data_IF_021754871695
#
_entry.id   IF_021754871695
#
_cell.length_a   1.000
_cell.length_b   1.000
_cell.length_c   1.000
_cell.angle_alpha   90.00
_cell.angle_beta   90.00
_cell.angle_gamma   90.00
#
_symmetry.space_group_name_H-M   'P 1'
#
loop_
_entity.id
_entity.type
_entity.pdbx_description
1 polymer ?
#
# COMPACT_ATOMS: atom_id res chain seq x y z
N UNK A 1 26.08 31.92 -3.53
CA UNK A 1 25.19 31.11 -3.52
C UNK A 1 23.99 31.18 -3.16
N UNK A 2 23.00 30.72 -4.14
CA UNK A 2 21.81 31.95 -4.16
C UNK A 2 20.85 30.36 -3.52
N UNK A 3 20.36 30.44 -2.13
CA UNK A 3 19.46 29.61 -1.85
C UNK A 3 18.14 29.69 -2.64
N UNK A 4 17.81 29.22 -3.36
CA UNK A 4 15.82 29.48 -3.71
C UNK A 4 14.94 29.17 -2.83
N UNK A 5 14.41 30.66 -2.33
CA UNK A 5 13.27 30.86 -1.21
C UNK A 5 12.13 29.29 -0.87
N UNK A 6 11.74 28.64 -2.58
CA UNK A 6 11.11 27.64 -2.65
C UNK A 6 11.30 26.68 -1.81
N UNK A 7 12.65 25.98 -1.40
CA UNK A 7 12.87 25.19 -0.63
C UNK A 7 13.06 25.06 0.86
N UNK A 8 13.07 26.10 1.10
CA UNK A 8 12.21 26.16 2.63
C UNK A 8 10.94 26.04 3.03
N UNK A 9 9.90 25.65 1.94
CA UNK A 9 8.37 25.27 1.99
C UNK A 9 8.22 24.05 2.13
N UNK A 10 8.79 23.41 1.56
CA UNK A 10 9.34 21.76 1.90
C UNK A 10 9.66 20.91 2.96
N UNK A 11 10.72 21.77 3.75
CA UNK A 11 11.27 21.29 4.95
C UNK A 11 10.67 21.65 6.43
N UNK A 12 9.64 22.08 6.11
CA UNK A 12 7.97 22.04 7.01
C UNK A 12 6.95 21.44 6.81
N UNK A 13 7.27 20.45 5.94
CA UNK A 13 6.15 19.51 5.44
C UNK A 13 6.14 17.96 6.45
N UNK A 14 5.28 17.75 7.40
CA UNK A 14 5.92 16.73 7.80
C UNK A 14 5.52 15.21 6.85
N UNK A 15 7.04 14.66 7.20
CA UNK A 15 7.24 13.43 6.64
C UNK A 15 6.26 12.32 6.41
N UNK A 16 5.66 12.43 4.98
CA UNK A 16 4.55 11.26 4.76
C UNK A 16 5.52 10.45 3.75
N UNK A 17 5.12 9.20 4.82
CA UNK A 17 5.87 7.90 3.66
C UNK A 17 4.07 6.90 3.50
N UNK A 18 4.26 6.75 1.83
CA UNK A 18 3.09 5.80 1.71
C UNK A 18 4.05 4.42 1.14
N UNK A 19 3.15 3.75 1.96
CA UNK A 19 3.78 1.71 1.84
C UNK A 19 2.81 1.22 0.84
N UNK A 20 2.78 0.67 -0.40
CA UNK A 20 2.06 0.16 -0.98
C UNK A 20 2.79 -1.44 -0.96
N UNK A 21 1.78 -2.24 -0.43
CA UNK A 21 1.75 -3.82 0.33
C UNK A 21 1.06 -4.54 -0.93
N UNK A 22 1.89 -5.69 -1.62
CA UNK A 22 1.55 -6.68 -2.77
C UNK A 22 1.37 -5.80 -3.78
N UNK A 23 1.14 -6.57 -5.38
CA UNK A 23 0.49 -6.13 -6.24
C UNK A 23 0.15 -5.19 -6.39
N UNK A 24 -1.60 -5.00 -5.93
CA UNK A 24 -2.41 -4.14 -6.27
C UNK A 24 -1.46 -2.75 -5.24
N UNK A 25 -1.04 -2.58 -4.06
CA UNK A 25 -0.48 -1.19 -3.20
C UNK A 25 1.05 -0.90 -4.25
N UNK A 26 1.44 -1.84 -4.81
CA UNK A 26 2.43 -1.47 -5.50
C UNK A 26 2.55 -0.77 -7.22
N UNK A 27 1.04 -1.38 -7.28
CA UNK A 27 0.61 -0.49 -8.60
C UNK A 27 -0.23 0.68 -8.19
N UNK A 28 -0.41 1.30 -7.26
CA UNK A 28 -0.96 2.42 -6.30
C UNK A 28 0.30 3.12 -6.33
N UNK A 29 1.22 2.77 -5.90
CA UNK A 29 2.69 3.52 -5.59
C UNK A 29 3.11 3.63 -6.59
N UNK A 30 3.06 2.60 -7.86
CA UNK A 30 3.77 2.80 -8.94
C UNK A 30 3.32 4.18 -10.48
N UNK A 31 1.87 4.29 -9.91
CA UNK A 31 0.76 5.69 -10.42
C UNK A 31 1.33 6.62 -9.96
N UNK A 32 1.40 6.99 -8.25
CA UNK A 32 1.40 8.11 -7.53
C UNK A 32 2.83 8.62 -7.70
N UNK A 33 4.58 7.44 -8.28
CA UNK A 33 5.53 8.12 -8.47
C UNK A 33 5.60 8.70 -10.00
N UNK A 34 4.49 8.23 -10.91
CA UNK A 34 4.72 8.77 -12.16
C UNK A 34 4.24 10.47 -12.23
N UNK A 35 3.24 11.08 -10.57
CA UNK A 35 3.04 12.26 -10.59
C UNK A 35 3.52 12.61 -9.79
N UNK A 36 4.56 12.33 -9.09
CA UNK A 36 5.91 13.23 -8.09
C UNK A 36 4.93 14.45 -7.35
N UNK A 37 4.36 13.21 -5.98
CA UNK A 37 3.50 14.25 -5.07
C UNK A 37 5.26 14.91 -4.22
N UNK A 38 5.06 16.35 -3.71
CA UNK A 38 5.89 16.88 -3.11
C UNK A 38 6.19 16.53 -2.00
N UNK A 39 7.00 15.98 -0.92
CA UNK A 39 7.16 15.56 0.44
C UNK A 39 6.50 14.39 1.05
N UNK A 40 6.30 13.24 0.06
CA UNK A 40 6.04 12.16 -0.03
C UNK A 40 6.94 11.51 -0.30
N UNK A 41 7.66 10.25 0.71
CA UNK A 41 8.41 9.41 -0.19
C UNK A 41 7.33 7.77 -0.15
N UNK A 42 8.11 7.22 -1.41
CA UNK A 42 6.93 5.83 -1.97
C UNK A 42 7.48 4.71 -1.35
N UNK A 43 7.09 3.71 -0.70
CA UNK A 43 7.73 2.26 -0.81
C UNK A 43 6.93 1.39 -1.30
N UNK A 44 7.71 0.66 -2.10
CA UNK A 44 7.07 -1.13 -2.92
C UNK A 44 7.12 -1.64 -1.79
N UNK A 45 6.37 -2.46 -1.14
CA UNK A 45 6.92 -3.64 -0.60
C UNK A 45 6.38 -5.20 -0.68
N UNK A 46 6.68 -5.97 -1.52
CA UNK A 46 6.15 -7.20 -2.19
C UNK A 46 7.34 -8.67 -1.61
N UNK A 47 6.40 -10.00 -1.85
CA UNK A 47 6.98 -11.15 -1.28
C UNK A 47 7.64 -11.99 -3.12
N UNK A 48 7.03 -11.06 -3.55
CA UNK A 48 7.94 -10.95 -5.39
C UNK A 48 8.31 -10.27 -5.71
N UNK A 49 9.52 -10.67 -6.59
CA UNK A 49 11.13 -10.60 -7.00
C UNK A 49 10.32 -9.51 -7.94
N UNK A 50 9.79 -9.74 -9.07
CA UNK A 50 9.68 -9.64 -10.59
C UNK A 50 8.59 -8.28 -10.40
N UNK A 51 7.80 -8.48 -9.96
CA UNK A 51 6.50 -7.65 -9.31
C UNK A 51 7.46 -6.04 -8.78
N UNK A 52 8.16 -6.55 -7.96
CA UNK A 52 8.68 -5.51 -7.31
C UNK A 52 9.48 -4.50 -8.14
N UNK A 53 10.32 -5.22 -8.93
CA UNK A 53 11.37 -4.87 -9.67
C UNK A 53 11.37 -3.84 -10.98
N UNK A 54 10.01 -3.72 -11.24
CA UNK A 54 8.95 -3.18 -12.36
C UNK A 54 8.26 -1.97 -11.90
N UNK A 55 8.21 -1.54 -10.13
CA UNK A 55 7.50 -0.82 -9.40
C UNK A 55 8.69 0.29 -9.65
N UNK A 56 8.15 1.58 -10.21
CA UNK A 56 8.79 2.69 -9.72
C UNK A 56 8.47 3.02 -8.33
N UNK A 57 9.46 3.56 -7.37
CA UNK A 57 9.07 3.85 -5.79
C UNK A 57 10.54 4.44 -5.62
N UNK A 58 10.59 5.56 -4.75
CA UNK A 58 11.77 5.53 -3.77
C UNK A 58 12.57 4.46 -2.84
N UNK A 59 11.45 3.58 -2.96
CA UNK A 59 12.01 2.34 -1.85
C UNK A 59 11.41 1.28 -2.19
N UNK A 60 12.43 -0.01 -2.39
CA UNK A 60 12.12 -1.36 -2.73
C UNK A 60 12.20 -2.49 -1.43
N UNK A 61 10.89 -2.93 -1.03
CA UNK A 61 11.54 -4.04 -0.18
C UNK A 61 10.74 -5.08 -0.35
N UNK A 62 11.53 -5.94 -0.56
CA UNK A 62 11.16 -7.51 -1.09
C UNK A 62 11.55 -8.34 0.84
N UNK A 63 10.33 -8.06 0.70
CA UNK A 63 9.98 -9.29 2.25
C UNK A 63 10.06 -11.01 1.86
N UNK A 64 10.18 -11.94 3.27
CA UNK A 64 10.14 -12.97 3.34
C UNK A 64 11.18 -13.80 2.43
N UNK A 65 12.29 -13.33 1.99
CA UNK A 65 13.29 -13.78 1.23
C UNK A 65 13.63 -15.46 1.76
N UNK A 66 13.68 -15.69 2.82
CA UNK A 66 13.96 -17.31 2.77
C UNK A 66 12.96 -18.15 3.03
N UNK A 67 11.67 -17.25 3.71
CA UNK A 67 10.34 -18.34 3.22
C UNK A 67 9.44 -18.17 1.56
N UNK A 68 9.70 -17.16 1.15
CA UNK A 68 9.02 -16.97 -0.18
C UNK A 68 10.27 -17.47 -1.49
N UNK A 69 11.68 -16.97 -1.58
CA UNK A 69 12.68 -17.49 -2.28
C UNK A 69 12.41 -15.59 -3.36
N UNK A 70 11.32 -15.16 -3.38
CA UNK A 70 11.03 -13.73 -4.30
C UNK A 70 9.90 -14.62 -5.12
N UNK A 71 9.30 -15.78 -5.23
CA UNK A 71 8.59 -16.47 -5.62
C UNK A 71 7.12 -16.06 -4.98
N UNK A 72 6.71 -14.71 -4.41
CA UNK A 72 4.99 -14.17 -4.12
C UNK A 72 4.68 -14.86 -2.95
N UNK A 73 3.54 -15.11 -2.34
CA UNK A 73 2.76 -15.35 -1.20
C UNK A 73 2.01 -16.23 -1.87
N UNK A 74 1.73 -16.58 -2.78
CA UNK A 74 1.30 -17.51 -3.81
C UNK A 74 -0.08 -17.51 -3.27
N UNK A 75 -0.92 -16.57 -2.79
CA UNK A 75 -2.37 -16.18 -2.52
C UNK A 75 -2.62 -16.78 -1.41
N UNK A 76 -1.57 -17.06 -0.49
CA UNK A 76 -1.68 -17.14 1.02
C UNK A 76 -1.71 -16.10 1.98
N UNK A 77 -2.40 -15.42 2.85
CA UNK A 77 -2.09 -14.30 3.57
C UNK A 77 -1.00 -14.90 4.39
N UNK A 78 -1.43 -16.23 5.35
CA UNK A 78 -0.55 -16.38 6.39
C UNK A 78 1.20 -16.59 5.48
N UNK A 79 1.55 -16.75 4.45
CA UNK A 79 2.74 -16.92 3.93
C UNK A 79 3.19 -15.35 4.01
N UNK A 80 1.95 -14.56 3.67
CA UNK A 80 2.35 -12.47 3.74
C UNK A 80 2.81 -12.42 4.72
N UNK A 81 2.10 -12.52 6.06
CA UNK A 81 1.87 -11.97 6.98
C UNK A 81 3.73 -12.78 7.50
N UNK A 82 3.67 -14.28 7.50
CA UNK A 82 5.15 -14.44 8.07
C UNK A 82 6.33 -13.78 7.19
N UNK A 83 5.71 -13.58 5.97
CA UNK A 83 7.63 -12.93 5.22
C UNK A 83 7.31 -11.64 5.64
N UNK A 84 6.68 -10.85 6.10
CA UNK A 84 6.67 -9.42 6.60
C UNK A 84 7.33 -9.51 8.16
N UNK A 85 6.86 -10.50 8.80
CA UNK A 85 7.44 -10.85 10.29
C UNK A 85 8.89 -11.04 10.42
N UNK A 86 9.16 -12.07 8.85
CA UNK A 86 10.63 -12.17 8.75
C UNK A 86 11.66 -10.83 8.68
N UNK A 87 11.00 -9.64 7.61
CA UNK A 87 11.86 -8.42 7.10
C UNK A 87 11.47 -7.31 8.38
N UNK A 88 10.95 -7.92 9.20
CA UNK A 88 10.06 -6.38 10.41
C UNK A 88 11.05 -5.60 10.64
N UNK A 89 12.68 -5.85 10.78
CA UNK A 89 13.70 -4.55 11.25
C UNK A 89 13.96 -3.63 10.21
N UNK A 90 13.69 -4.39 8.89
CA UNK A 90 13.93 -3.79 7.27
C UNK A 90 13.05 -2.98 7.66
N UNK A 91 11.36 -3.18 7.58
CA UNK A 91 10.16 -2.42 7.41
C UNK A 91 10.19 -1.47 8.64
N UNK A 92 10.91 -1.81 9.57
CA UNK A 92 10.77 -0.24 10.60
C UNK A 92 11.85 0.79 10.72
N UNK A 93 13.23 0.25 9.62
CA UNK A 93 14.51 1.36 9.12
C UNK A 93 13.56 2.10 8.43
N UNK A 94 13.15 1.55 7.18
CA UNK A 94 12.39 2.11 5.66
C UNK A 94 11.32 3.32 6.47
N UNK A 95 10.56 2.82 7.88
CA UNK A 95 9.47 3.48 8.19
C UNK A 95 10.06 5.10 8.99
N UNK A 96 11.28 4.56 9.63
CA UNK A 96 11.37 5.24 10.48
C UNK A 96 11.43 6.89 10.00
N UNK A 97 11.15 7.91 11.09
CA UNK A 97 11.12 9.54 10.72
C UNK A 97 9.77 9.59 9.82
N UNK A 98 8.66 8.37 9.70
CA UNK A 98 7.76 9.05 9.34
C UNK A 98 6.85 9.98 10.62
N UNK A 99 5.72 10.74 10.25
CA UNK A 99 4.94 11.28 10.90
C UNK A 99 3.64 10.42 10.63
N UNK A 100 3.26 10.41 9.61
CA UNK A 100 2.45 9.84 8.53
C UNK A 100 2.60 8.91 7.82
N UNK A 101 1.92 7.41 8.13
CA UNK A 101 2.28 6.48 7.42
C UNK A 101 0.50 6.34 6.51
N UNK A 102 0.78 6.24 5.28
CA UNK A 102 -0.65 5.39 4.75
C UNK A 102 0.20 4.25 4.16
N UNK A 103 -0.55 2.95 4.67
CA UNK A 103 -0.33 1.49 4.22
C UNK A 103 -1.53 1.68 3.08
N UNK A 104 -1.20 0.86 1.67
CA UNK A 104 -2.01 0.66 0.66
C UNK A 104 -1.49 -0.84 0.05
N UNK A 105 -3.23 -1.61 0.06
CA UNK A 105 -3.23 -2.80 -0.43
C UNK A 105 -4.48 -3.52 -1.03
N UNK A 106 -4.18 -3.90 -1.70
CA UNK A 106 -5.25 -4.91 -2.16
C UNK A 106 -5.64 -6.15 -1.62
N UNK A 107 -6.72 -5.89 -1.10
CA UNK A 107 -7.02 -7.48 -0.04
C UNK A 107 -7.66 -8.25 -0.90
N UNK A 108 -7.81 -9.44 -0.19
CA UNK A 108 -8.11 -10.94 -0.75
C UNK A 108 -6.70 -11.79 -1.53
N UNK A 109 -5.73 -11.21 -1.55
CA UNK A 109 -4.48 -11.91 -1.63
C UNK A 109 -3.27 -12.17 -0.68
N UNK A 110 -2.52 -12.96 -1.64
CA UNK A 110 -1.52 -13.39 -0.38
C UNK A 110 -0.61 -12.41 0.65
N UNK A 111 0.42 -11.84 -0.08
CA UNK A 111 0.95 -10.69 0.13
C UNK A 111 0.19 -9.20 0.98
N UNK A 112 -0.71 -8.57 -0.09
CA UNK A 112 -1.17 -7.42 0.93
C UNK A 112 -1.99 -7.86 1.88
N UNK A 113 -2.55 -8.45 2.18
CA UNK A 113 -3.78 -9.27 2.97
C UNK A 113 -3.20 -9.32 4.45
N UNK A 114 -1.77 -10.43 4.47
CA UNK A 114 -1.07 -10.78 5.13
C UNK A 114 -0.06 -9.66 5.93
N UNK A 115 0.60 -8.95 5.09
CA UNK A 115 1.70 -7.88 5.12
C UNK A 115 1.07 -7.13 6.06
N UNK A 116 0.01 -6.05 5.66
CA UNK A 116 -0.42 -4.77 5.42
C UNK A 116 -0.75 -4.49 7.38
N UNK A 117 -1.46 -5.65 8.01
CA UNK A 117 -1.60 -5.59 9.40
C UNK A 117 -0.16 -5.45 10.09
N UNK A 118 0.80 -6.31 9.14
CA UNK A 118 2.21 -5.92 9.95
C UNK A 118 2.82 -4.97 9.48
N UNK A 119 2.80 -4.39 8.44
CA UNK A 119 3.69 -3.06 8.34
C UNK A 119 2.85 -2.04 8.50
N UNK A 120 1.46 -2.13 9.13
CA UNK A 120 0.41 -0.97 10.05
C UNK A 120 1.09 -1.11 11.53
N UNK A 121 1.50 -2.34 11.80
CA UNK A 121 2.10 -2.38 13.32
C UNK A 121 3.02 -1.44 13.77
N UNK A 122 3.82 -1.89 12.70
CA UNK A 122 5.81 -1.42 12.55
C UNK A 122 5.11 -0.01 12.48
N UNK A 123 4.75 0.79 11.43
CA UNK A 123 4.18 1.93 11.93
C UNK A 123 3.53 2.56 12.96
N UNK A 124 2.89 1.80 13.85
CA UNK A 124 2.35 2.48 14.83
C UNK A 124 3.65 2.67 15.78
N UNK A 125 4.66 1.68 15.59
CA UNK A 125 6.01 1.47 16.77
C UNK A 125 6.52 2.57 16.55
N UNK A 126 6.35 2.69 15.61
CA UNK A 126 7.79 3.83 14.91
C UNK A 126 7.08 5.25 15.74
N UNK A 127 5.60 5.63 16.32
CA UNK A 127 4.95 6.43 16.64
C UNK A 127 4.26 7.63 15.64
N UNK A 128 4.44 7.12 14.29
CA UNK A 128 3.41 7.28 12.99
C UNK A 128 1.76 7.07 13.24
N UNK A 129 1.56 8.60 12.56
CA UNK A 129 0.11 8.13 12.47
C UNK A 129 -0.15 7.48 11.33
N UNK A 130 -1.05 6.34 11.38
CA UNK A 130 -0.93 5.04 10.50
C UNK A 130 -2.47 4.97 10.11
N UNK A 131 -2.52 5.24 8.77
CA UNK A 131 -4.09 5.25 8.02
C UNK A 131 -3.64 3.93 6.82
N UNK A 132 -4.53 3.30 7.24
CA UNK A 132 -5.02 2.01 5.80
C UNK A 132 -5.86 2.84 4.88
N UNK A 133 -5.67 2.70 3.60
CA UNK A 133 -6.34 2.61 2.79
C UNK A 133 -6.38 1.64 1.81
N UNK A 134 -7.15 0.54 1.50
CA UNK A 134 -7.11 -0.65 0.97
C UNK A 134 -8.55 -0.80 -0.24
N UNK A 135 -8.37 -1.51 -1.14
CA UNK A 135 -9.43 -1.75 -1.83
C UNK A 135 -10.15 -2.98 -1.73
N UNK A 136 -11.29 -3.86 -1.45
CA UNK A 136 -12.07 -4.81 -1.00
C UNK A 136 -11.97 -5.41 -2.75
N UNK A 137 -12.13 -6.72 -3.10
CA UNK A 137 -11.83 -7.39 -4.20
C UNK A 137 -13.16 -7.37 -4.65
N UNK A 138 -13.71 -7.28 -6.29
CA UNK A 138 -14.65 -7.67 -7.23
C UNK A 138 -14.89 -8.96 -6.43
N UNK A 139 -16.73 -8.88 -6.72
CA UNK A 139 -17.17 -10.31 -6.43
C UNK A 139 -16.59 -11.51 -7.81
N UNK A 140 -16.59 -11.41 -8.78
CA UNK A 140 -16.07 -12.08 -10.06
C UNK A 140 -14.70 -12.66 -9.18
N UNK A 141 -13.88 -11.79 -8.67
CA UNK A 141 -12.66 -12.93 -8.33
C UNK A 141 -12.78 -14.27 -7.63
N UNK A 142 -14.15 -14.26 -7.17
CA UNK A 142 -14.54 -15.37 -6.35
C UNK A 142 -14.83 -15.36 -4.53
N UNK A 143 -15.33 -16.09 -3.80
CA UNK A 143 -15.84 -16.14 -2.75
C UNK A 143 -14.81 -16.34 -2.25
N UNK A 144 -13.49 -17.34 -1.98
CA UNK A 144 -12.29 -17.28 -1.25
C UNK A 144 -11.60 -16.02 -0.98
N UNK A 145 -11.30 -15.44 -2.17
CA UNK A 145 -10.75 -14.41 -2.43
C UNK A 145 -11.49 -13.07 -1.36
N UNK A 146 -13.16 -12.98 -1.52
CA UNK A 146 -13.35 -12.04 -0.77
C UNK A 146 -13.71 -12.43 1.07
N UNK A 147 -13.67 -13.63 1.33
CA UNK A 147 -13.58 -14.15 2.62
C UNK A 147 -11.94 -13.94 3.41
N UNK A 148 -11.20 -14.30 2.62
CA UNK A 148 -9.94 -13.45 2.70
C UNK A 148 -9.53 -12.12 3.17
N UNK A 149 -10.53 -11.32 2.16
CA UNK A 149 -10.41 -10.12 2.41
C UNK A 149 -10.76 -9.48 3.58
N UNK A 150 -11.87 -10.01 3.76
CA UNK A 150 -12.43 -9.73 5.41
C UNK A 150 -11.97 -10.00 6.72
N UNK A 151 -11.30 -11.01 6.52
CA UNK A 151 -10.37 -11.31 7.95
C UNK A 151 -9.26 -10.80 7.68
N UNK A 152 -8.71 -10.10 6.49
CA UNK A 152 -7.58 -9.35 6.41
C UNK A 152 -7.90 -7.55 6.99
N UNK A 153 -9.05 -7.46 6.53
CA UNK A 153 -9.38 -6.39 7.19
C UNK A 153 -9.30 -6.07 8.34
N UNK A 154 -10.11 -6.97 9.10
CA UNK A 154 -10.54 -7.39 10.45
C UNK A 154 -9.10 -7.12 11.39
N UNK A 155 -8.13 -7.44 11.16
CA UNK A 155 -6.73 -7.60 11.54
C UNK A 155 -5.72 -6.52 11.04
N UNK A 156 -6.21 -5.68 9.92
CA UNK A 156 -5.72 -4.19 10.05
C UNK A 156 -6.16 -3.35 10.51
N UNK A 157 -7.69 -3.53 10.51
CA UNK A 157 -8.62 -2.42 11.46
C UNK A 157 -7.90 -2.42 12.85
N UNK A 158 -7.13 -3.34 13.08
CA UNK A 158 -6.97 -2.93 15.24
C UNK A 158 -5.84 -2.44 14.86
N UNK A 159 -5.02 -2.40 13.71
CA UNK A 159 -3.37 -2.15 13.65
C UNK A 159 -3.45 -0.64 13.24
N UNK A 160 -4.54 0.01 12.70
CA UNK A 160 -4.31 1.44 12.26
C UNK A 160 -5.06 2.43 12.41
N UNK A 161 -4.61 3.69 12.78
CA UNK A 161 -5.68 4.64 13.76
C UNK A 161 -6.69 5.14 12.82
N UNK A 162 -6.80 4.67 10.78
CA UNK A 162 -8.01 4.84 10.44
C UNK A 162 -7.36 4.22 9.35
N UNK A 163 -9.05 3.13 9.03
CA UNK A 163 -9.40 2.58 8.26
C UNK A 163 -10.27 3.01 6.83
N UNK A 164 -9.55 3.09 5.56
CA UNK A 164 -10.69 3.64 4.94
C UNK A 164 -10.80 2.33 3.60
N UNK A 165 -12.06 1.46 3.30
CA UNK A 165 -11.87 0.53 2.74
C UNK A 165 -12.96 0.91 1.15
N UNK A 166 -12.22 0.60 -0.15
CA UNK A 166 -12.56 1.29 -1.23
C UNK A 166 -13.37 -0.53 -1.67
N UNK A 167 -15.00 -0.58 -1.74
CA UNK A 167 -15.01 -1.94 -1.88
C UNK A 167 -14.99 -1.77 -3.67
N UNK A 168 -14.11 -2.49 -4.67
CA UNK A 168 -14.30 -2.45 -6.17
C UNK A 168 -15.52 -2.51 -7.08
N UNK A 169 -16.29 -3.21 -6.28
CA UNK A 169 -17.81 -3.50 -7.08
C UNK A 169 -18.23 -2.17 -6.95
N UNK A 170 -18.34 -0.90 -6.51
CA UNK A 170 -18.89 0.79 -6.21
C UNK A 170 -18.19 1.06 -7.78
N UNK A 171 -16.85 0.39 -7.73
CA UNK A 171 -15.99 1.09 -8.79
C UNK A 171 -16.74 0.22 -10.70
N UNK A 172 -17.60 -0.80 -10.42
CA UNK A 172 -17.82 -1.32 -11.69
C UNK A 172 -19.08 -0.37 -12.14
N UNK A 173 -19.78 0.18 -11.18
CA UNK A 173 -20.94 1.45 -11.90
C UNK A 173 -20.12 2.28 -12.33
N UNK A 174 -18.80 2.79 -12.34
CA UNK A 174 -18.30 4.10 -12.94
C UNK A 174 -18.17 3.50 -14.14
N UNK A 175 -17.62 2.28 -14.35
CA UNK A 175 -16.81 2.16 -15.54
C UNK A 175 -17.89 1.72 -16.19
N UNK A 176 -17.21 2.09 -17.86
CA UNK A 176 -17.97 1.90 -19.06
C UNK A 176 -18.43 0.74 -19.50
N UNK A 177 -19.92 0.67 -19.45
CA UNK A 177 -19.99 -0.75 -20.30
C UNK A 177 -19.59 -1.68 -20.79
N UNK A 178 -18.30 -1.09 -21.66
CA UNK A 178 -17.32 -1.87 -22.66
C UNK A 178 -16.01 -2.06 -21.96
N UNK A 179 -15.56 -1.56 -20.79
CA UNK A 179 -14.42 -1.42 -20.30
C UNK A 179 -14.26 -3.43 -19.91
N UNK A 180 -12.72 -3.18 -20.00
CA UNK A 180 -12.23 -4.60 -19.83
C UNK A 180 -12.15 -4.39 -18.06
N UNK A 181 -11.90 -5.76 -17.77
CA UNK A 181 -11.41 -6.28 -16.45
C UNK A 181 -10.17 -5.35 -16.09
N UNK A 182 -8.75 -5.44 -16.80
CA UNK A 182 -8.09 -4.31 -16.70
C UNK A 182 -8.42 -2.90 -16.66
N UNK A 183 -9.31 -2.49 -17.26
CA UNK A 183 -9.85 -1.00 -17.05
C UNK A 183 -10.78 -0.96 -15.47
N UNK A 184 -10.93 -2.11 -15.38
CA UNK A 184 -11.83 -2.07 -13.94
C UNK A 184 -10.52 -2.04 -12.53
N UNK A 185 -9.88 -2.70 -13.09
CA UNK A 185 -8.25 -3.16 -11.97
C UNK A 185 -7.50 -1.24 -12.08
N UNK A 186 -7.46 -0.70 -13.25
CA UNK A 186 -6.67 0.41 -13.22
C UNK A 186 -7.31 1.38 -12.55
N UNK A 187 -8.85 1.57 -12.55
CA UNK A 187 -9.69 2.03 -11.93
C UNK A 187 -9.54 2.14 -10.14
N UNK A 188 -9.60 0.83 -9.76
CA UNK A 188 -9.31 0.67 -8.53
C UNK A 188 -8.21 1.25 -7.63
N UNK A 189 -6.93 1.12 -8.93
CA UNK A 189 -5.56 1.79 -8.42
C UNK A 189 -5.65 3.18 -8.61
N UNK A 190 -6.63 3.21 -9.35
CA UNK A 190 -6.42 5.37 -9.18
C UNK A 190 -7.31 5.68 -7.54
N UNK A 191 -8.31 5.29 -7.70
CA UNK A 191 -9.27 5.49 -6.62
C UNK A 191 -8.50 5.31 -5.09
N UNK A 192 -7.73 4.42 -5.15
CA UNK A 192 -6.57 4.17 -4.03
C UNK A 192 -5.42 5.43 -4.43
N UNK A 193 -5.16 5.87 -4.97
CA UNK A 193 -3.98 6.90 -5.25
C UNK A 193 -4.89 8.29 -5.20
N UNK A 194 -5.88 8.57 -5.20
CA UNK A 194 -6.90 9.57 -5.08
C UNK A 194 -7.05 9.53 -3.41
N UNK A 195 -7.46 8.62 -2.93
CA UNK A 195 -7.79 8.80 -1.97
C UNK A 195 -6.67 8.85 -0.92
N UNK A 196 -5.23 8.71 -0.88
CA UNK A 196 -3.86 8.53 -0.68
C UNK A 196 -3.73 10.51 -0.91
N UNK A 197 -3.93 10.92 -1.84
CA UNK A 197 -3.55 11.99 -2.20
C UNK A 197 -4.14 13.26 -1.81
N UNK A 198 -6.12 12.89 -1.27
CA UNK A 198 -6.62 14.02 -1.09
C UNK A 198 -6.15 14.22 0.18
N UNK A 199 -5.74 12.60 1.17
CA UNK A 199 -5.99 12.85 2.39
C UNK A 199 -4.36 13.39 2.77
N UNK A 200 -3.70 13.22 1.96
CA UNK A 200 -1.90 13.98 2.17
C UNK A 200 -2.12 15.40 2.10
N UNK A 201 -3.09 15.90 0.92
CA UNK A 201 -3.63 17.55 0.99
C UNK A 201 -3.59 18.30 1.73
N UNK A 202 -4.86 17.88 2.68
CA UNK A 202 -5.40 18.04 3.46
C UNK A 202 -4.97 18.50 4.92
N UNK A 203 -3.43 17.94 5.32
CA UNK A 203 -2.65 17.96 6.25
C UNK A 203 -1.27 19.05 5.74
N UNK A 204 -1.27 19.19 4.91
CA UNK A 204 -0.21 20.13 3.94
C UNK A 204 -1.32 21.79 3.98
#
# INVERSE_FOLDING_TARGET
MNRNPNNRALDTLPPIKVVGVGGGGSNAVARMAAEKIPGVELLAVNTDAQALMNVDADVQIRIGDKLTKGLGAGGDPMRGQRAAEESREELKDAIRGAEMVFVTAGMGGGTGTGAAPIIAEVARETGALTIGVVTRPFSFEGTKRGQRADEGLDRLQEKVDTLIVIPNDRLLALCDPKASLEDAFRLADEVLRQGIQGLSLIHI
#
